data_IF_622451993989
#
_entry.id   IF_622451993989
#
_cell.length_a   1.000
_cell.length_b   1.000
_cell.length_c   1.000
_cell.angle_alpha   90.00
_cell.angle_beta   90.00
_cell.angle_gamma   90.00
#
_symmetry.space_group_name_H-M   'P 1'
#
loop_
_entity.id
_entity.type
_entity.pdbx_description
1 polymer ?
#
# COMPACT_ATOMS: atom_id res chain seq x y z
N UNK A 1 -9.47 12.37 0.68
CA UNK A 1 -9.85 11.28 1.74
C UNK A 1 -10.94 10.71 0.15
N UNK A 2 -11.81 11.75 -0.08
CA UNK A 2 -13.06 11.58 -0.41
C UNK A 2 -12.29 10.87 -2.32
N UNK A 3 -11.33 11.46 -2.83
CA UNK A 3 -11.14 10.80 -3.89
C UNK A 3 -10.72 9.06 -3.90
N UNK A 4 -10.31 8.64 -3.06
CA UNK A 4 -9.80 7.43 -2.46
C UNK A 4 -11.10 6.81 -2.69
N UNK A 5 -12.26 7.10 -1.54
CA UNK A 5 -13.69 6.74 -1.12
C UNK A 5 -14.08 6.35 -2.81
N UNK A 6 -14.23 7.14 -3.77
CA UNK A 6 -14.95 7.07 -4.96
C UNK A 6 -14.08 6.29 -5.49
N UNK A 7 -12.77 5.77 -5.15
CA UNK A 7 -11.95 5.27 -6.05
C UNK A 7 -11.83 3.57 -5.68
N UNK A 8 -12.83 3.23 -4.33
CA UNK A 8 -13.03 2.34 -4.12
C UNK A 8 -14.10 1.28 -4.34
N UNK A 9 -15.07 2.55 -4.56
CA UNK A 9 -16.16 1.93 -5.27
C UNK A 9 -16.13 1.74 -6.87
N UNK A 10 -15.01 2.02 -7.54
CA UNK A 10 -14.46 1.28 -8.57
C UNK A 10 -13.50 0.49 -8.82
N UNK A 11 -13.15 0.15 -8.06
CA UNK A 11 -12.21 -1.04 -7.74
C UNK A 11 -12.32 -1.33 -6.38
N UNK A 12 -12.88 -2.53 -5.54
CA UNK A 12 -13.25 -2.59 -4.80
C UNK A 12 -11.88 -3.50 -3.86
N UNK A 13 -11.20 -3.81 -4.55
CA UNK A 13 -9.69 -4.45 -4.26
C UNK A 13 -9.13 -3.56 -3.11
N UNK A 14 -8.78 -2.22 -3.46
CA UNK A 14 -8.89 -1.06 -2.80
C UNK A 14 -9.22 -0.64 -1.49
N UNK A 15 -10.54 -1.14 -0.85
CA UNK A 15 -10.94 -1.57 -0.01
C UNK A 15 -10.16 -2.01 1.28
N UNK A 16 -9.37 -3.01 0.66
CA UNK A 16 -8.86 -3.66 1.91
C UNK A 16 -7.70 -2.99 2.58
N UNK A 17 -6.87 -1.81 1.69
CA UNK A 17 -5.92 -0.92 2.27
C UNK A 17 -6.83 0.56 2.48
N UNK A 18 -8.05 0.81 2.12
CA UNK A 18 -8.02 2.23 1.80
C UNK A 18 -8.76 1.88 4.01
N UNK A 19 -9.16 1.29 3.60
CA UNK A 19 -10.42 1.25 5.37
C UNK A 19 -9.27 1.31 6.32
N UNK A 20 -8.45 0.54 6.98
CA UNK A 20 -7.28 0.72 7.77
C UNK A 20 -6.69 2.37 7.37
N UNK A 21 -6.67 2.72 6.43
CA UNK A 21 -5.87 3.79 6.04
C UNK A 21 -7.01 5.43 6.77
N UNK A 22 -8.29 5.02 6.25
CA UNK A 22 -8.98 6.00 6.91
C UNK A 22 -9.27 5.69 8.34
N UNK A 23 -9.15 5.00 8.70
CA UNK A 23 -9.69 4.59 10.19
C UNK A 23 -8.10 5.57 11.00
N UNK A 24 -6.79 4.72 10.55
CA UNK A 24 -6.12 5.60 11.35
C UNK A 24 -5.64 6.94 10.93
N UNK A 25 -6.07 7.92 9.58
CA UNK A 25 -5.79 9.06 9.13
C UNK A 25 -6.97 9.93 10.12
N UNK A 26 -7.84 9.24 10.78
CA UNK A 26 -9.02 10.30 11.34
C UNK A 26 -8.38 10.44 12.73
N UNK A 27 -7.64 9.01 13.24
CA UNK A 27 -6.90 9.41 14.59
C UNK A 27 -5.92 10.02 14.74
N UNK A 28 -4.86 10.31 13.42
CA UNK A 28 -3.84 11.08 13.40
C UNK A 28 -4.50 12.53 13.62
N UNK A 29 -5.10 12.92 12.65
CA UNK A 29 -5.71 14.25 12.50
C UNK A 29 -6.28 14.88 13.89
N UNK A 30 -6.92 13.99 14.89
CA UNK A 30 -7.12 14.26 16.52
C UNK A 30 -6.01 14.52 16.96
N UNK A 31 -5.16 13.66 17.05
CA UNK A 31 -3.38 13.78 17.91
C UNK A 31 -3.19 15.44 18.06
N UNK A 32 -3.37 16.00 16.96
CA UNK A 32 -2.20 17.15 17.73
C UNK A 32 -0.54 17.53 17.40
N UNK A 33 -0.37 17.56 16.29
CA UNK A 33 0.94 17.53 15.97
C UNK A 33 2.25 17.67 17.49
N UNK A 34 2.69 16.37 17.89
CA UNK A 34 3.84 16.48 18.95
C UNK A 34 4.68 15.24 18.57
N UNK A 35 4.65 14.49 17.49
CA UNK A 35 5.91 13.47 17.62
C UNK A 35 6.63 13.25 16.02
N UNK A 36 7.08 13.82 15.69
CA UNK A 36 7.99 13.69 14.43
C UNK A 36 8.04 12.16 13.93
N UNK A 37 8.60 11.22 14.33
CA UNK A 37 8.74 10.02 13.92
C UNK A 37 7.06 8.81 13.73
N UNK A 38 6.16 9.72 14.52
CA UNK A 38 4.66 9.30 14.00
C UNK A 38 4.67 10.20 12.46
N UNK A 39 4.56 11.84 12.64
CA UNK A 39 4.09 12.23 11.44
C UNK A 39 5.11 11.90 10.07
N UNK A 40 6.09 11.36 10.59
CA UNK A 40 7.06 10.91 9.01
C UNK A 40 6.59 9.37 8.52
N UNK A 41 5.98 8.36 9.34
CA UNK A 41 5.48 7.26 9.25
C UNK A 41 4.26 7.56 8.63
N UNK A 42 3.23 8.60 8.92
CA UNK A 42 2.09 8.49 8.24
C UNK A 42 1.99 9.81 7.30
N UNK A 43 3.70 10.18 7.10
CA UNK A 43 3.46 10.75 5.83
C UNK A 43 3.48 9.54 4.39
N UNK A 44 4.60 8.75 4.67
CA UNK A 44 4.67 7.31 4.15
C UNK A 44 2.82 6.58 3.94
N UNK A 45 2.56 6.53 4.50
CA UNK A 45 1.60 5.81 3.91
C UNK A 45 0.80 6.76 3.17
N UNK A 46 0.51 7.30 3.76
CA UNK A 46 -0.22 9.04 2.89
C UNK A 46 0.19 8.89 1.56
N UNK A 47 1.78 8.85 1.55
CA UNK A 47 2.27 8.58 -0.23
C UNK A 47 1.96 7.75 -0.95
N UNK A 48 2.21 6.46 -0.05
CA UNK A 48 1.35 5.18 -0.67
C UNK A 48 0.29 5.11 -1.36
N UNK A 49 -0.87 5.35 -0.44
CA UNK A 49 -2.36 5.93 -0.82
C UNK A 49 -2.19 6.61 -1.90
N UNK A 50 -1.59 7.73 -1.81
CA UNK A 50 -1.83 8.90 -2.97
C UNK A 50 -1.71 8.16 -4.35
N UNK A 51 -0.42 6.77 -4.49
CA UNK A 51 -0.33 6.56 -5.67
C UNK A 51 -1.65 5.48 -6.22
N UNK A 52 -2.32 4.88 -5.40
CA UNK A 52 -3.59 4.58 -5.56
C UNK A 52 -4.17 5.06 -6.44
N UNK A 53 -4.90 6.39 -6.39
CA UNK A 53 -5.21 7.54 -6.91
C UNK A 53 -5.13 7.44 -8.58
N UNK A 54 -4.27 6.87 -9.32
CA UNK A 54 -3.76 6.53 -10.49
C UNK A 54 -4.01 5.48 -11.06
N UNK A 55 -4.32 4.67 -10.31
CA UNK A 55 -5.79 3.45 -11.01
C UNK A 55 -6.92 4.29 -11.26
N UNK A 56 -7.41 5.17 -11.00
CA UNK A 56 -8.45 6.25 -11.57
C UNK A 56 -8.25 5.96 -12.84
N UNK A 57 -7.51 5.72 -13.55
CA UNK A 57 -7.09 5.43 -15.54
C UNK A 57 -7.26 3.96 -15.44
N UNK A 58 -7.12 3.07 -14.73
CA UNK A 58 -6.83 1.69 -15.05
C UNK A 58 -8.16 0.88 -14.96
N UNK A 59 -9.61 0.58 -16.11
CA UNK A 59 -10.40 -0.19 -15.93
C UNK A 59 -10.44 -1.16 -15.00
N UNK A 60 -11.79 -1.52 -14.61
CA UNK A 60 -12.15 -2.60 -14.02
C UNK A 60 -11.73 -3.72 -14.79
N UNK A 61 -11.57 -3.99 -15.97
CA UNK A 61 -12.11 -4.93 -16.25
C UNK A 61 -10.26 -4.97 -17.40
N UNK A 62 -9.43 -4.63 -16.76
CA UNK A 62 -8.06 -4.30 -17.42
C UNK A 62 -7.38 -5.54 -17.37
N UNK A 63 -7.21 -6.23 -18.79
CA UNK A 63 -6.61 -7.40 -18.86
C UNK A 63 -5.51 -7.68 -19.41
N UNK A 64 -4.02 -6.66 -18.71
CA UNK A 64 -3.23 -6.80 -18.76
C UNK A 64 -2.41 -7.44 -17.88
N UNK A 65 -1.48 -8.55 -18.37
CA UNK A 65 -0.94 -9.60 -17.45
C UNK A 65 0.93 -8.84 -17.42
N UNK A 66 1.31 -9.60 -16.21
CA UNK A 66 2.82 -9.07 -15.81
C UNK A 66 3.61 -10.33 -16.82
N UNK A 67 5.14 -9.88 -16.47
CA UNK A 67 5.96 -10.68 -17.18
C UNK A 67 5.93 -12.34 -16.49
N UNK A 68 5.29 -12.16 -15.61
CA UNK A 68 5.78 -13.70 -14.67
C UNK A 68 3.13 -14.27 -15.06
N UNK A 69 3.09 -13.64 -15.93
CA UNK A 69 1.54 -13.83 -16.53
C UNK A 69 0.59 -14.03 -15.62
N UNK A 70 0.86 -13.21 -14.94
CA UNK A 70 -0.43 -12.82 -13.63
C UNK A 70 -1.08 -11.37 -14.22
N UNK A 71 -2.31 -11.32 -14.27
CA UNK A 71 -3.11 -10.51 -14.15
C UNK A 71 -2.72 -8.67 -13.07
N UNK A 72 -2.80 -7.96 -14.20
CA UNK A 72 -2.01 -6.67 -13.03
C UNK A 72 -2.66 -6.40 -12.14
N UNK A 73 -4.11 -6.53 -12.44
CA UNK A 73 -4.98 -6.15 -10.98
C UNK A 73 -5.03 -7.16 -9.87
N UNK A 74 -4.56 -8.82 -10.35
CA UNK A 74 -4.26 -9.59 -9.06
C UNK A 74 -2.83 -8.99 -8.30
N UNK A 75 -1.51 -8.83 -8.96
CA UNK A 75 -0.31 -7.79 -8.49
C UNK A 75 -0.72 -6.79 -7.38
N UNK A 76 -1.73 -6.33 -7.86
CA UNK A 76 -2.38 -5.12 -7.16
C UNK A 76 -3.14 -4.94 -5.68
N UNK A 77 -4.13 -6.18 -6.19
CA UNK A 77 -4.79 -6.57 -4.93
C UNK A 77 -3.84 -7.29 -3.73
N UNK A 78 -3.13 -8.06 -4.14
CA UNK A 78 -1.79 -8.86 -3.05
C UNK A 78 -0.96 -7.45 -2.74
N UNK A 79 -0.55 -6.45 -3.49
CA UNK A 79 -0.18 -5.13 -2.51
C UNK A 79 -1.08 -4.29 -1.82
N UNK A 80 -2.50 -4.18 -2.10
CA UNK A 80 -3.20 -3.54 -0.81
C UNK A 80 -3.45 -4.55 0.26
N UNK A 81 -3.27 -5.60 -0.20
CA UNK A 81 -3.39 -6.63 1.26
C UNK A 81 -2.39 -6.35 1.84
N UNK A 82 -1.08 -6.48 1.26
CA UNK A 82 0.30 -6.27 2.70
C UNK A 82 0.53 -5.09 3.07
N UNK A 83 -0.37 -4.29 2.46
CA UNK A 83 -0.03 -2.88 2.67
C UNK A 83 -1.07 -2.72 4.14
N UNK A 84 -2.32 -3.04 4.07
CA UNK A 84 -3.01 -3.50 5.02
C UNK A 84 -2.22 -3.92 6.09
N UNK A 85 -2.14 -4.89 6.09
CA UNK A 85 -1.20 -5.71 7.32
C UNK A 85 0.02 -4.87 7.74
N UNK A 86 0.87 -4.18 6.93
CA UNK A 86 1.84 -3.52 7.26
C UNK A 86 1.29 -2.14 8.14
N UNK A 87 0.54 -1.22 7.62
CA UNK A 87 -0.52 -0.04 8.14
C UNK A 87 -1.01 -0.73 9.48
N UNK A 88 -1.69 -1.78 9.67
CA UNK A 88 -2.34 -2.25 10.61
C UNK A 88 -1.29 -2.66 12.02
N UNK A 89 0.28 -3.18 11.59
CA UNK A 89 1.05 -3.35 12.72
C UNK A 89 2.03 -2.14 13.14
N UNK A 90 2.15 -1.02 11.87
CA UNK A 90 3.07 0.14 12.30
C UNK A 90 2.06 0.57 13.15
N UNK A 91 0.95 1.06 13.38
CA UNK A 91 -0.09 2.01 13.92
C UNK A 91 -0.43 1.00 15.30
N UNK A 92 -0.30 -0.15 15.60
CA UNK A 92 -0.10 -0.94 16.65
C UNK A 92 1.12 -0.70 17.68
N UNK A 93 2.49 -1.06 16.99
CA UNK A 93 3.79 -0.27 17.25
C UNK A 93 3.75 1.12 17.78
N UNK A 94 3.44 2.16 17.17
CA UNK A 94 3.24 3.26 17.37
C UNK A 94 2.57 3.38 19.14
N UNK A 95 1.27 2.71 18.67
CA UNK A 95 0.57 2.77 20.23
C UNK A 95 0.96 1.97 21.41
N UNK A 96 1.87 1.26 21.10
CA UNK A 96 2.36 0.64 22.18
C UNK A 96 3.53 1.25 22.69
N UNK A 97 4.49 2.26 21.89
CA UNK A 97 4.93 2.69 22.44
C UNK A 97 4.78 3.94 23.64
N UNK A 98 3.37 4.60 22.82
CA UNK A 98 3.05 5.68 23.33
C UNK A 98 2.15 5.32 25.30
N UNK A 99 1.84 3.99 24.97
CA UNK A 99 0.76 4.23 26.22
C UNK A 99 1.63 3.48 27.46
N UNK A 100 3.11 3.39 27.52
CA UNK A 100 3.76 2.75 28.58
C UNK A 100 4.56 3.92 29.36
N UNK A 101 4.63 4.06 30.61
CA UNK A 101 5.55 4.39 31.58
C UNK A 101 7.14 4.44 31.57
N UNK A 102 7.61 5.56 31.84
CA UNK A 102 8.92 6.20 31.58
C UNK A 102 10.65 5.42 31.49
N UNK A 103 9.95 3.97 32.11
CA UNK A 103 11.14 3.12 32.98
C UNK A 103 11.35 1.72 31.12
N UNK A 104 9.97 1.60 30.88
CA UNK A 104 10.30 0.47 29.82
C UNK A 104 10.55 1.14 28.64
N UNK A 105 10.13 1.99 28.72
CA UNK A 105 10.62 3.18 26.69
C UNK A 105 12.06 2.60 26.57
N UNK A 106 12.94 2.59 27.47
CA UNK A 106 14.41 2.99 27.54
C UNK A 106 14.86 1.50 26.21
N UNK A 107 14.31 0.15 27.28
CA UNK A 107 14.55 -1.04 27.27
C UNK A 107 14.67 -1.63 25.45
N UNK A 108 13.18 -1.31 25.19
CA UNK A 108 12.80 -1.76 24.02
C UNK A 108 13.14 -1.00 22.92
N UNK A 109 13.45 0.57 23.30
CA UNK A 109 13.16 1.77 22.17
C UNK A 109 14.08 1.49 20.62
N UNK A 110 14.97 0.80 21.01
CA UNK A 110 15.58 0.46 19.94
C UNK A 110 15.28 -0.69 18.76
N UNK A 111 14.48 -1.65 19.30
CA UNK A 111 13.51 -2.52 18.48
C UNK A 111 12.57 -2.00 18.06
N UNK A 112 11.85 -1.49 19.04
CA UNK A 112 10.73 -0.70 18.01
C UNK A 112 11.15 0.54 16.99
N UNK A 113 11.96 1.26 17.15
CA UNK A 113 12.15 2.43 16.35
C UNK A 113 12.89 1.43 14.92
N UNK A 114 13.67 0.30 14.93
CA UNK A 114 14.11 -0.50 14.17
C UNK A 114 12.67 -1.38 13.45
N UNK A 115 11.64 -1.45 13.95
CA UNK A 115 10.20 -2.17 13.57
C UNK A 115 10.00 -0.87 12.89
N UNK A 116 9.76 0.35 13.16
CA UNK A 116 9.36 1.33 12.97
C UNK A 116 10.07 1.98 11.07
N UNK A 117 11.73 1.84 11.24
CA UNK A 117 12.49 1.88 10.13
C UNK A 117 12.27 0.88 8.98
N UNK A 118 11.70 -0.33 9.50
CA UNK A 118 10.95 -1.53 8.56
C UNK A 118 10.21 -0.96 7.92
N UNK A 119 9.12 -0.84 8.84
CA UNK A 119 7.48 -0.05 7.92
C UNK A 119 7.48 1.34 7.23
N UNK A 120 8.86 2.08 7.14
CA UNK A 120 8.65 3.02 6.67
C UNK A 120 9.54 2.72 5.62
N UNK A 121 10.72 1.84 5.08
CA UNK A 121 11.33 1.12 4.13
C UNK A 121 10.12 0.38 2.97
N UNK A 122 9.23 -0.83 4.49
CA UNK A 122 8.18 -1.44 3.46
C UNK A 122 7.43 -0.46 2.63
N UNK A 123 6.65 0.75 3.61
CA UNK A 123 5.84 1.56 2.57
C UNK A 123 6.48 2.10 1.19
N UNK A 124 7.77 3.00 1.19
CA UNK A 124 8.47 3.17 0.38
C UNK A 124 8.57 1.82 -0.98
N UNK A 125 8.66 0.77 -0.35
CA UNK A 125 8.81 -0.50 -1.47
C UNK A 125 7.55 -0.63 -2.22
N UNK A 126 6.26 -0.87 -1.49
CA UNK A 126 5.08 -0.54 -2.11
C UNK A 126 4.72 0.28 -3.05
N UNK A 127 5.09 1.44 -2.26
CA UNK A 127 4.82 2.79 -3.45
C UNK A 127 5.69 2.47 -4.64
N UNK A 128 6.93 1.92 -4.65
CA UNK A 128 7.34 1.75 -5.63
C UNK A 128 7.36 0.55 -6.39
N UNK A 129 6.42 -0.74 -6.30
CA UNK A 129 5.98 -1.84 -6.82
C UNK A 129 4.42 -1.56 -6.96
N UNK A 130 3.64 -0.13 -6.54
CA UNK A 130 2.95 0.01 -7.50
C UNK A 130 2.90 1.10 -8.78
N UNK A 131 3.60 1.87 -8.45
CA UNK A 131 4.25 2.88 -9.47
C UNK A 131 4.38 2.05 -10.79
N UNK A 132 5.44 1.04 -10.77
CA UNK A 132 5.95 -0.08 -11.44
C UNK A 132 4.90 -0.84 -11.39
N UNK A 133 4.49 -1.58 -10.98
CA UNK A 133 2.74 -2.26 -11.82
C UNK A 133 1.76 -1.41 -12.56
N UNK A 134 1.57 -0.29 -12.13
CA UNK A 134 0.98 1.10 -12.98
C UNK A 134 1.62 1.47 -14.62
N UNK A 135 2.78 1.36 -14.12
CA UNK A 135 3.69 1.90 -15.96
C UNK A 135 4.10 0.58 -16.49
N UNK A 136 3.72 -0.97 -16.14
CA UNK A 136 3.62 -1.42 -17.18
C UNK A 136 3.29 -1.46 -18.05
N UNK A 137 3.58 -1.62 -19.27
CA UNK A 137 3.21 -1.51 -21.17
C UNK A 137 3.04 -3.30 -21.20
N UNK A 138 1.36 -3.45 -21.67
CA UNK A 138 1.70 -4.89 -21.88
C UNK A 138 3.10 -5.54 -22.66
N UNK A 139 3.16 -6.50 -22.41
CA UNK A 139 4.08 -7.64 -23.76
C UNK A 139 2.48 -8.09 -24.41
N UNK A 140 2.48 -8.21 -25.30
CA UNK A 140 1.72 -8.65 -26.42
C UNK A 140 2.48 -10.28 -26.57
N UNK A 141 2.22 -11.13 -25.95
CA UNK A 141 2.52 -12.48 -26.46
C UNK A 141 1.99 -13.37 -27.94
N UNK A 142 2.49 -12.91 -28.61
CA UNK A 142 1.86 -13.34 -30.11
C UNK A 142 1.63 -15.22 -30.04
N UNK A 143 1.41 -15.90 -29.14
CA UNK A 143 1.07 -16.93 -29.30
C UNK A 143 0.11 -17.95 -29.50
N UNK A 144 -1.14 -17.20 -30.66
CA UNK A 144 -2.11 -17.84 -31.41
C UNK A 144 -2.58 -17.00 -32.24
N UNK A 145 -1.20 -17.28 -33.44
CA UNK A 145 -1.13 -17.31 -34.79
C UNK A 145 -0.45 -17.89 -35.55
N UNK A 146 0.07 -19.16 -35.51
CA UNK A 146 0.68 -20.36 -35.67
C UNK A 146 0.24 -21.76 -35.91
N UNK A 147 -1.36 -21.97 -36.06
CA UNK A 147 -1.95 -23.06 -36.07
C UNK A 147 -3.07 -23.05 -36.88
N UNK A 148 -2.23 -22.37 -37.96
CA UNK A 148 -3.48 -21.96 -39.09
C UNK A 148 -3.05 -22.39 -40.48
N UNK A 149 -1.86 -22.86 -40.90
CA UNK A 149 -0.78 -22.96 -42.15
C UNK A 149 -0.11 -24.54 -41.65
N UNK A 150 -0.75 -25.35 -41.49
CA UNK A 150 -0.57 -26.56 -41.79
C UNK A 150 -0.94 -27.81 -42.73
N UNK A 151 -0.16 -27.90 -43.93
CA UNK A 151 -1.08 -28.56 -45.46
C UNK A 151 -1.78 -29.20 -45.02
#
# INVERSE_FOLDING_TARGET
MSALETLTEIHPLLKAAYLPFKRIYSQEVTRGENDHKRTTLFEKIKDVMLILLELKSIGKDDTRITPEGKPVLSRMASICKDMKKDIEECYNVLNAQEKRGVGIKFLKAAAWNKQLVSYATRFTNRREDLTFTLSMRTVVTMEKMNSKYVF
#
